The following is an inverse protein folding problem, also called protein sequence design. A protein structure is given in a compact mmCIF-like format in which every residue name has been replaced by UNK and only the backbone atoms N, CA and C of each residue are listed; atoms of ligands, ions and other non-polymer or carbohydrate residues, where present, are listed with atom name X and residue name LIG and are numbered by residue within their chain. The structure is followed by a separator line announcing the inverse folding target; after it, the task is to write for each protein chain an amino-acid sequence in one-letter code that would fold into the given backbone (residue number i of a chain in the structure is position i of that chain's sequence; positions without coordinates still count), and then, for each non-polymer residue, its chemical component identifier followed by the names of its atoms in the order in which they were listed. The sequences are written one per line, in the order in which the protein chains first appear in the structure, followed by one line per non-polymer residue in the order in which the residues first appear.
data_IF_685726878756
#
_entry.id   IF_685726878756
#
_cell.length_a   1.000
_cell.length_b   1.000
_cell.length_c   1.000
_cell.angle_alpha   90.00
_cell.angle_beta   90.00
_cell.angle_gamma   90.00
#
_symmetry.space_group_name_H-M   'P 1'
#
loop_
_entity.id
_entity.type
_entity.pdbx_description
1 polymer ?
#
# COMPACT_ATOMS: atom_id res chain seq x y z
N UNK A 1 -10.37 -24.73 20.39
CA UNK A 1 -9.00 -24.91 20.36
C UNK A 1 -8.95 -24.76 19.39
N UNK A 2 -7.57 -24.34 18.76
CA UNK A 2 -6.47 -23.39 19.42
C UNK A 2 -6.29 -21.85 18.59
N UNK A 3 -6.13 -20.70 19.08
CA UNK A 3 -5.70 -19.46 18.32
C UNK A 3 -4.79 -19.63 17.74
N UNK A 4 -4.42 -19.39 16.79
CA UNK A 4 -2.69 -19.08 16.41
C UNK A 4 -2.68 -17.29 15.96
N UNK A 5 -2.64 -16.83 17.08
CA UNK A 5 -1.71 -15.48 17.33
C UNK A 5 -0.84 -14.95 15.97
N UNK A 6 -1.04 -14.09 14.92
CA UNK A 6 -0.08 -13.68 13.94
C UNK A 6 0.14 -12.49 14.81
N UNK A 7 1.81 -12.53 14.17
CA UNK A 7 2.75 -11.57 14.94
C UNK A 7 3.16 -10.12 13.74
N UNK A 8 2.20 -9.54 14.11
CA UNK A 8 2.86 -8.13 12.86
C UNK A 8 4.26 -7.58 13.82
N UNK A 9 5.08 -7.54 12.78
CA UNK A 9 6.56 -6.94 12.12
C UNK A 9 6.64 -5.42 11.23
N UNK A 10 6.98 -4.59 11.87
CA UNK A 10 7.27 -3.42 11.05
C UNK A 10 8.71 -3.44 10.75
N UNK A 11 8.54 -3.53 9.52
CA UNK A 11 10.06 -4.10 8.63
C UNK A 11 10.67 -3.21 7.98
N UNK A 12 10.21 -1.74 7.87
CA UNK A 12 10.63 -0.72 6.58
C UNK A 12 11.46 0.09 7.92
N UNK A 13 11.46 0.18 9.11
CA UNK A 13 12.15 1.15 10.36
C UNK A 13 13.54 0.65 10.72
N UNK A 14 13.88 -0.92 10.54
CA UNK A 14 14.89 -1.32 10.69
C UNK A 14 15.95 -2.12 9.89
N UNK A 15 15.33 -2.54 8.96
CA UNK A 15 16.03 -3.43 7.87
C UNK A 15 15.35 -3.21 6.22
N UNK A 16 15.74 -2.20 5.86
CA UNK A 16 14.96 -1.75 4.65
C UNK A 16 15.38 -2.51 3.55
N UNK A 17 16.70 -3.44 3.09
CA UNK A 17 17.36 -4.62 2.50
C UNK A 17 16.33 -6.09 2.83
N UNK A 18 15.95 -6.19 3.71
CA UNK A 18 14.43 -7.16 4.15
C UNK A 18 13.37 -6.79 3.26
N UNK A 19 12.92 -5.14 3.36
CA UNK A 19 11.54 -4.72 2.76
C UNK A 19 11.21 -5.64 1.85
N UNK A 20 10.20 -6.15 1.58
CA UNK A 20 9.81 -6.69 0.42
C UNK A 20 8.84 -5.69 -0.16
N UNK A 21 9.79 -4.75 -0.80
CA UNK A 21 8.97 -3.03 -1.01
C UNK A 21 9.25 -3.35 -2.33
N UNK A 22 8.10 -2.40 -3.03
CA UNK A 22 7.65 -1.71 -3.72
C UNK A 22 8.51 0.20 -4.16
N UNK A 23 8.84 0.37 -5.10
CA UNK A 23 8.99 2.20 -5.12
C UNK A 23 7.59 2.61 -5.26
N UNK A 24 6.36 2.00 -5.40
CA UNK A 24 4.75 2.61 -5.83
C UNK A 24 4.17 2.24 -4.56
N UNK A 25 4.70 1.42 -3.70
CA UNK A 25 3.76 1.43 -2.23
C UNK A 25 4.41 0.55 -0.96
N UNK A 26 4.20 0.91 0.10
CA UNK A 26 4.60 0.83 1.49
C UNK A 26 4.34 -0.63 1.98
N UNK A 27 5.43 -0.96 2.12
CA UNK A 27 5.00 -2.84 2.96
C UNK A 27 5.02 -1.86 4.80
N UNK A 28 3.49 -2.47 5.28
CA UNK A 28 3.34 -1.72 6.64
C UNK A 28 3.98 -3.14 7.76
N UNK A 29 3.21 -4.41 7.28
CA UNK A 29 3.99 -5.44 8.22
C UNK A 29 4.13 -6.79 7.70
N UNK A 30 4.69 -7.75 7.84
CA UNK A 30 4.23 -9.21 7.25
C UNK A 30 3.22 -9.95 8.61
N UNK A 31 2.80 -10.79 8.03
CA UNK A 31 1.84 -11.49 8.84
C UNK A 31 2.82 -13.25 8.66
N UNK A 32 3.21 -13.82 9.71
CA UNK A 32 4.19 -14.95 9.61
C UNK A 32 3.24 -16.32 10.29
N UNK A 33 3.54 -17.48 10.09
CA UNK A 33 2.57 -18.79 10.99
C UNK A 33 3.97 -18.91 12.14
N UNK A 34 3.33 -18.70 12.75
CA UNK A 34 3.94 -19.24 14.40
C UNK A 34 4.42 -20.50 14.19
N UNK A 35 4.18 -21.57 13.64
CA UNK A 35 4.30 -23.29 13.81
C UNK A 35 5.09 -23.53 12.83
N UNK A 36 5.57 -22.86 11.60
CA UNK A 36 6.60 -23.18 10.68
C UNK A 36 7.51 -21.98 10.30
N UNK A 37 7.12 -20.51 10.88
CA UNK A 37 7.36 -19.22 10.76
C UNK A 37 8.13 -18.84 9.25
N UNK A 38 6.52 -19.55 8.67
CA UNK A 38 6.56 -19.06 7.19
C UNK A 38 5.66 -17.97 6.79
N UNK A 39 5.84 -17.07 6.05
CA UNK A 39 5.73 -15.85 5.62
C UNK A 39 4.07 -16.77 4.97
N UNK A 40 2.61 -15.73 5.61
CA UNK A 40 1.78 -15.69 5.17
C UNK A 40 1.30 -15.04 4.46
N UNK A 41 1.05 -13.74 4.60
CA UNK A 41 1.03 -12.55 4.19
C UNK A 41 1.65 -10.81 4.41
N UNK A 42 1.54 -9.91 3.35
CA UNK A 42 2.26 -8.91 3.56
C UNK A 42 1.27 -7.71 3.20
N UNK A 43 1.02 -6.72 4.26
CA UNK A 43 0.34 -5.81 4.09
C UNK A 43 1.21 -4.52 3.61
N UNK A 44 0.10 -4.08 2.72
CA UNK A 44 0.81 -2.78 2.26
C UNK A 44 -0.38 -1.83 2.03
N UNK A 45 0.27 -0.34 1.81
CA UNK A 45 -0.43 0.82 1.79
C UNK A 45 -0.03 1.13 0.76
N UNK A 46 -0.56 2.03 0.04
CA UNK A 46 -0.27 2.60 -1.43
C UNK A 46 -1.09 4.08 -1.26
N UNK A 47 -0.72 5.20 -2.11
CA UNK A 47 -1.36 6.57 -1.91
C UNK A 47 -2.60 6.08 -3.07
N UNK A 48 -4.01 7.11 -2.89
CA UNK A 48 -5.11 6.20 -3.58
C UNK A 48 -5.88 7.53 -3.81
N UNK A 49 -5.68 8.12 -4.97
CA UNK A 49 -6.55 9.46 -5.70
C UNK A 49 -7.88 8.90 -6.25
N UNK A 50 -8.21 7.19 -6.69
CA UNK A 50 -9.28 6.99 -7.34
C UNK A 50 -10.26 6.53 -6.09
N UNK A 51 -11.46 6.45 -6.69
CA UNK A 51 -12.86 5.77 -6.18
C UNK A 51 -12.63 4.24 -6.74
N UNK A 52 -13.38 3.59 -6.53
CA UNK A 52 -13.29 1.99 -6.87
C UNK A 52 -14.12 2.23 -8.23
N UNK A 53 -15.05 2.80 -8.68
CA UNK A 53 -15.84 3.30 -9.70
C UNK A 53 -15.04 4.41 -10.87
N UNK A 54 -13.53 4.07 -10.61
CA UNK A 54 -12.51 4.85 -11.63
C UNK A 54 -13.05 6.65 -11.60
N UNK A 55 -13.71 7.03 -10.63
CA UNK A 55 -14.18 8.41 -10.07
C UNK A 55 -12.46 8.76 -9.24
N UNK A 56 -12.57 10.09 -9.76
CA UNK A 56 -11.62 10.85 -8.81
C UNK A 56 -12.23 11.08 -6.95
N UNK A 57 -11.30 11.06 -6.17
CA UNK A 57 -11.44 10.83 -4.83
C UNK A 57 -11.71 12.67 -5.05
N UNK A 58 -12.47 13.45 -3.61
CA UNK A 58 -12.90 14.72 -3.43
C UNK A 58 -11.14 14.82 -2.77
N UNK A 59 -10.96 13.85 -1.81
CA UNK A 59 -9.55 14.18 -0.76
C UNK A 59 -8.54 12.47 -1.30
N UNK A 60 -7.91 12.87 -1.47
CA UNK A 60 -6.33 11.52 -1.65
C UNK A 60 -6.61 10.61 -0.41
N UNK A 61 -6.58 9.59 -0.93
CA UNK A 61 -6.33 8.65 0.75
C UNK A 61 -5.54 7.74 0.30
N UNK A 62 -5.40 6.85 1.65
CA UNK A 62 -4.10 5.54 1.53
C UNK A 62 -5.32 4.90 1.18
N UNK A 63 -4.61 3.53 0.55
CA UNK A 63 -5.31 2.37 0.27
C UNK A 63 -4.77 0.91 0.97
N UNK A 64 -5.27 0.63 1.95
CA UNK A 64 -4.58 -0.64 2.90
C UNK A 64 -5.29 -1.74 2.09
N UNK A 65 -4.02 -2.86 1.50
CA UNK A 65 -4.76 -3.91 0.97
C UNK A 65 -3.50 -5.44 1.62
N UNK A 66 -4.13 -6.27 1.28
CA UNK A 66 -3.07 -7.81 1.66
C UNK A 66 -2.32 -8.13 0.39
N UNK A 67 -1.17 -8.77 0.40
CA UNK A 67 -0.95 -10.07 -0.86
C UNK A 67 -0.88 -10.86 0.32
N UNK A 68 -1.50 -12.28 -0.03
CA UNK A 68 -1.85 -13.78 0.59
C UNK A 68 -0.43 -14.55 -0.04
N UNK A 69 0.61 -14.98 0.16
CA UNK A 69 1.46 -15.32 -0.35
C UNK A 69 1.09 -17.36 -0.07
N UNK A 70 1.53 -17.71 -1.65
CA UNK A 70 1.53 -19.17 -1.32
C UNK A 70 2.31 -20.11 -0.40
N UNK A 71 2.59 -21.25 -0.56
CA UNK A 71 3.27 -22.52 -0.05
C UNK A 71 4.69 -22.02 0.19
N UNK A 72 5.10 -21.27 -1.03
CA UNK A 72 6.48 -21.06 -1.28
C UNK A 72 6.83 -19.78 -0.51
N UNK A 73 6.47 -18.97 0.20
CA UNK A 73 6.17 -17.70 0.44
C UNK A 73 6.22 -16.35 -0.59
N UNK A 74 7.16 -15.52 -0.65
CA UNK A 74 7.27 -14.33 -1.56
C UNK A 74 7.55 -14.84 -2.51
N UNK A 75 6.71 -13.87 -3.61
CA UNK A 75 6.85 -14.28 -4.98
C UNK A 75 6.75 -12.40 -5.76
N UNK A 76 8.43 -12.24 -6.20
CA UNK A 76 8.31 -10.74 -6.59
C UNK A 76 7.73 -10.88 -8.14
N UNK A 77 6.83 -12.02 -8.32
CA UNK A 77 5.91 -11.20 -9.91
C UNK A 77 4.52 -10.90 -9.15
N UNK A 78 4.21 -11.14 -7.97
CA UNK A 78 2.89 -11.16 -7.36
C UNK A 78 2.95 -9.14 -7.15
N UNK A 79 4.16 -8.90 -6.60
CA UNK A 79 4.99 -7.65 -6.54
C UNK A 79 4.99 -6.47 -7.69
N UNK A 80 5.53 -7.15 -8.98
CA UNK A 80 4.85 -6.49 -9.97
C UNK A 80 3.68 -6.31 -10.68
N UNK A 81 2.66 -7.71 -10.35
CA UNK A 81 1.66 -6.99 -10.70
C UNK A 81 0.56 -6.20 -10.25
N UNK A 82 1.00 -5.87 -8.55
CA UNK A 82 0.45 -4.93 -8.18
C UNK A 82 0.78 -3.50 -8.87
N UNK A 83 2.35 -3.25 -8.51
CA UNK A 83 2.78 -2.38 -9.43
C UNK A 83 2.15 -1.76 -10.86
N UNK A 84 1.92 -2.82 -11.50
CA UNK A 84 1.19 -2.44 -12.90
C UNK A 84 -0.32 -2.15 -12.56
N UNK A 85 -0.89 -2.33 -11.53
CA UNK A 85 -2.24 -2.49 -11.42
C UNK A 85 -1.91 -0.83 -10.23
N UNK A 86 -1.28 -0.22 -9.90
CA UNK A 86 -1.14 0.81 -9.71
C UNK A 86 -0.80 2.02 -10.69
N UNK A 87 0.00 1.34 -11.15
CA UNK A 87 0.37 2.79 -12.88
C UNK A 87 -0.85 2.71 -13.36
N UNK A 88 -1.57 1.57 -13.80
CA UNK A 88 -2.77 1.73 -14.56
C UNK A 88 -3.94 2.03 -13.73
N UNK A 89 -3.52 2.57 -12.88
CA UNK A 89 -4.84 2.95 -11.62
C UNK A 89 -5.79 2.37 -11.35
N UNK A 90 -5.79 1.02 -11.61
CA UNK A 90 -6.76 -0.17 -11.42
C UNK A 90 -6.79 -0.78 -10.10
N UNK A 91 -6.12 -0.35 -8.73
CA UNK A 91 -5.53 -1.39 -7.28
C UNK A 91 -7.30 -0.75 -6.78
N UNK A 92 -7.89 0.08 -6.74
CA UNK A 92 -9.03 -0.01 -6.45
C UNK A 92 -10.12 -0.40 -7.29
N UNK A 93 -10.99 -1.71 -5.99
CA UNK A 93 -11.01 -1.74 -4.69
C UNK A 93 -10.40 -3.45 -4.62
N UNK A 94 -9.25 -3.37 -4.41
CA UNK A 94 -8.46 -4.03 -3.82
C UNK A 94 -8.14 -4.53 -2.37
N UNK A 95 -8.70 -5.17 -1.66
CA UNK A 95 -8.27 -5.77 -0.26
C UNK A 95 -7.39 -6.68 -0.05
N UNK A 96 -7.31 -7.68 -0.98
CA UNK A 96 -6.44 -8.96 -0.94
C UNK A 96 -5.96 -8.97 -2.35
N UNK A 97 -5.03 -9.56 -2.73
CA UNK A 97 -4.51 -10.38 -3.78
C UNK A 97 -3.58 -11.65 -3.44
N UNK A 98 -3.74 -12.57 -4.27
CA UNK A 98 -3.50 -14.26 -3.96
C UNK A 98 -2.92 -14.37 -5.69
N UNK A 99 -2.03 -15.64 -5.82
CA UNK A 99 -1.19 -16.37 -6.51
C UNK A 99 -1.33 -17.59 -6.44
N UNK A 100 -1.80 -18.56 -7.19
CA UNK A 100 -1.48 -19.58 -6.92
C UNK A 100 -1.79 -20.44 -7.93
N UNK A 101 -1.27 -21.26 -8.84
CA UNK A 101 -1.41 -22.72 -9.65
C UNK A 101 -1.65 -21.81 -10.87
N UNK A 102 -1.15 -20.52 -11.69
CA UNK A 102 -1.75 -19.95 -12.73
C UNK A 102 -2.88 -19.45 -12.56
N UNK A 103 -3.44 -18.95 -11.39
CA UNK A 103 -4.43 -18.01 -11.26
C UNK A 103 -4.27 -17.14 -10.05
N UNK A 104 -4.64 -15.87 -10.52
CA UNK A 104 -5.01 -14.35 -9.89
C UNK A 104 -6.24 -14.19 -9.40
N UNK A 105 -6.20 -14.32 -7.78
CA UNK A 105 -7.41 -14.36 -7.24
C UNK A 105 -7.52 -12.63 -7.21
N UNK A 106 -8.07 -12.04 -6.85
CA UNK A 106 -8.69 -10.73 -6.54
C UNK A 106 -9.86 -10.52 -5.71
N UNK A 107 -9.65 -10.67 -4.17
CA UNK A 107 -10.59 -10.10 -2.87
C UNK A 107 -11.12 -8.81 -3.26
N UNK A 108 -12.16 -7.82 -3.50
CA UNK A 108 -12.32 -6.57 -3.38
C UNK A 108 -13.56 -6.31 -2.25
N UNK A 109 -13.37 -5.01 -2.45
CA UNK A 109 -13.62 -4.34 -0.95
C UNK A 109 -15.40 -4.61 -0.93
N UNK A 110 -16.15 -5.03 -0.41
CA UNK A 110 -17.22 -5.05 -0.16
C UNK A 110 -18.49 -3.26 -0.04
N UNK A 111 -17.37 -2.34 0.40
CA UNK A 111 -18.48 -1.71 -0.02
C UNK A 111 -18.86 -0.92 -1.48
N UNK A 112 -17.53 -1.17 -2.07
CA UNK A 112 -17.57 -1.20 -3.89
C UNK A 112 -18.41 -2.13 -4.22
N UNK A 113 -19.74 -1.92 -4.48
CA UNK A 113 -20.77 -3.36 -4.96
C UNK A 113 -20.83 -2.73 -6.42
N UNK A 114 -20.94 -4.08 -7.35
CA UNK A 114 -20.74 -3.48 -9.08
C UNK A 114 -19.36 -3.63 -9.61
N UNK A 115 -18.38 -4.20 -9.19
CA UNK A 115 -16.83 -4.24 -10.10
C UNK A 115 -17.04 -3.98 -11.45
N UNK A 116 -16.73 -2.24 -11.74
CA UNK A 116 -16.96 -2.13 -12.86
C UNK A 116 -15.94 -3.05 -13.98
N UNK A 117 -17.38 -3.21 -15.12
CA UNK A 117 -16.10 -3.74 -16.28
C UNK A 117 -14.91 -3.53 -16.75
N UNK A 118 -14.78 -2.59 -16.83
CA UNK A 118 -13.08 -1.49 -17.10
C UNK A 118 -12.43 -2.44 -15.89
N UNK A 119 -12.38 -2.85 -14.77
CA UNK A 119 -11.60 -2.78 -14.11
C UNK A 119 -11.60 -4.57 -14.02
N UNK A 120 -12.15 -5.38 -14.20
CA UNK A 120 -12.18 -6.49 -14.87
C UNK A 120 -11.10 -6.83 -16.21
N UNK A 121 -11.21 -5.90 -16.84
CA UNK A 121 -10.53 -5.74 -18.69
C UNK A 121 -9.58 -5.61 -17.74
N UNK A 122 -9.29 -4.25 -17.06
CA UNK A 122 -7.89 -3.83 -17.22
C UNK A 122 -7.03 -5.10 -16.08
N UNK A 123 -7.51 -5.82 -14.99
CA UNK A 123 -6.60 -6.81 -14.58
C UNK A 123 -6.76 -8.25 -15.19
N UNK A 124 -7.37 -8.27 -15.99
CA UNK A 124 -7.10 -9.78 -17.22
C UNK A 124 -6.13 -9.19 -17.90
N UNK A 125 -5.98 -8.05 -18.34
CA UNK A 125 -4.68 -7.95 -19.19
C UNK A 125 -3.31 -8.08 -18.27
N UNK A 126 -4.04 -7.19 -17.28
CA UNK A 126 -2.58 -7.53 -16.10
C UNK A 126 -2.16 -8.70 -16.10
N UNK A 127 -2.71 -9.34 -15.61
CA UNK A 127 -3.11 -10.91 -15.78
C UNK A 127 -2.36 -11.57 -16.81
N UNK A 128 -2.64 -11.44 -18.20
CA UNK A 128 -2.68 -11.99 -19.38
C UNK A 128 -1.36 -11.79 -19.99
N UNK A 129 -0.41 -10.31 -19.49
CA UNK A 129 0.98 -10.02 -19.84
C UNK A 129 1.74 -10.23 -18.61
N UNK A 130 1.17 -11.11 -17.59
CA UNK A 130 2.11 -11.47 -16.41
C UNK A 130 3.32 -12.47 -16.80
N UNK A 131 4.19 -12.01 -16.89
CA UNK A 131 5.61 -12.17 -17.09
C UNK A 131 5.36 -13.79 -17.15
N UNK A 132 5.99 -14.78 -17.69
CA UNK A 132 6.42 -16.05 -17.68
C UNK A 132 5.00 -16.91 -17.52
N UNK A 133 4.15 -16.81 -17.29
CA UNK A 133 2.66 -17.55 -17.23
C UNK A 133 1.33 -16.18 -17.37
N UNK A 134 0.30 -16.67 -17.98
CA UNK A 134 -0.73 -16.47 -18.70
C UNK A 134 -1.76 -17.06 -17.33
N UNK A 135 -1.63 -15.58 -16.32
CA UNK A 135 -2.58 -16.13 -15.17
C UNK A 135 -4.53 -16.23 -15.49
N UNK A 136 -5.14 -17.09 -15.18
CA UNK A 136 -6.23 -16.78 -15.17
C UNK A 136 -6.92 -15.75 -14.19
N UNK A 137 -7.91 -14.53 -14.18
CA UNK A 137 -8.19 -13.45 -13.17
C UNK A 137 -9.45 -14.58 -12.36
N UNK A 138 -9.17 -13.93 -11.40
CA UNK A 138 -10.74 -14.60 -10.84
C UNK A 138 -10.38 -13.15 -9.33
N UNK A 139 -11.86 -12.74 -9.60
CA UNK A 139 -12.47 -11.31 -8.87
C UNK A 139 -13.59 -11.70 -7.92
N UNK A 140 -13.87 -11.79 -6.31
CA UNK A 140 -14.86 -12.06 -6.11
C UNK A 140 -14.85 -11.38 -4.52
N UNK A 141 -16.11 -11.15 -3.85
CA UNK A 141 -16.22 -11.22 -2.69
C UNK A 141 -15.95 -12.03 -1.45
N UNK A 142 -15.01 -11.51 -0.04
CA UNK A 142 -15.41 -12.38 0.58
C UNK A 142 -15.82 -13.76 1.05
N UNK A 143 -17.47 -13.05 0.83
CA UNK A 143 -18.57 -13.82 1.35
C UNK A 143 -18.90 -14.80 0.05
N UNK A 144 -18.55 -14.81 -0.76
CA UNK A 144 -18.41 -15.71 -2.22
C UNK A 144 -17.10 -16.19 -2.13
N UNK A 145 -16.08 -16.49 -1.23
CA UNK A 145 -14.92 -17.15 -1.31
C UNK A 145 -15.17 -18.49 -1.29
N UNK A 146 -16.63 -18.61 -0.57
CA UNK A 146 -16.82 -20.33 0.03
C UNK A 146 -17.01 -21.22 -0.88
N UNK A 147 -17.30 -20.32 -2.26
CA UNK A 147 -17.94 -22.02 -3.75
C UNK A 147 -16.54 -22.34 -4.10
N UNK A 148 -15.22 -22.07 -3.64
CA UNK A 148 -14.29 -22.57 -4.49
C UNK A 148 -13.36 -23.53 -3.86
N UNK A 149 -12.59 -24.16 -4.63
CA UNK A 149 -12.25 -25.52 -4.31
C UNK A 149 -10.95 -25.03 -4.02
N UNK A 150 -9.76 -23.94 -3.71
CA UNK A 150 -8.70 -23.53 -3.33
C UNK A 150 -8.21 -24.01 -1.62
N UNK A 151 -9.25 -24.73 -1.21
CA UNK A 151 -8.81 -25.20 0.07
C UNK A 151 -9.48 -25.04 1.30
N UNK A 152 -10.04 -25.66 2.09
CA UNK A 152 -10.43 -24.53 3.59
C UNK A 152 -9.63 -24.03 3.93
N UNK A 153 -8.30 -23.97 4.00
CA UNK A 153 -6.81 -22.96 4.40
C UNK A 153 -6.93 -21.52 3.81
N UNK A 154 -7.46 -21.70 2.13
CA UNK A 154 -7.32 -20.14 1.99
C UNK A 154 -8.34 -19.36 2.28
N UNK A 155 -9.68 -20.44 2.26
CA UNK A 155 -10.68 -19.24 2.78
C UNK A 155 -10.54 -19.03 4.31
N UNK A 156 -10.07 -19.83 5.12
CA UNK A 156 -9.76 -19.30 6.33
C UNK A 156 -8.67 -18.23 6.89
N UNK A 157 -7.78 -18.19 6.24
CA UNK A 157 -6.88 -17.25 5.76
C UNK A 157 -7.36 -16.01 5.24
N UNK A 158 -8.02 -15.74 4.28
CA UNK A 158 -8.42 -14.46 3.37
C UNK A 158 -9.60 -13.95 4.59
N UNK A 159 -10.52 -14.51 5.59
CA UNK A 159 -11.29 -14.35 6.26
C UNK A 159 -10.49 -13.99 7.58
N UNK A 160 -9.48 -14.57 7.80
CA UNK A 160 -8.39 -14.19 9.22
C UNK A 160 -8.36 -12.78 9.05
N UNK A 161 -7.61 -12.66 7.90
CA UNK A 161 -6.72 -11.43 7.22
C UNK A 161 -7.58 -9.90 6.97
N UNK A 162 -8.79 -10.27 6.26
CA UNK A 162 -9.71 -9.35 6.45
C UNK A 162 -10.55 -8.54 7.71
N UNK A 163 -10.89 -9.47 8.57
CA UNK A 163 -11.39 -9.67 9.87
C UNK A 163 -10.46 -8.80 11.04
N UNK A 164 -9.09 -8.85 10.47
CA UNK A 164 -7.95 -8.61 11.30
C UNK A 164 -7.73 -6.97 11.00
N UNK A 165 -7.03 -7.29 9.98
CA UNK A 165 -6.38 -5.99 9.51
C UNK A 165 -7.37 -4.75 8.75
N UNK A 166 -7.32 -3.91 8.56
CA UNK A 166 -7.81 -2.95 8.09
C UNK A 166 -7.60 -2.81 6.54
N UNK A 167 -8.22 -3.08 5.43
CA UNK A 167 -8.15 -3.29 4.40
C UNK A 167 -9.22 -2.86 3.52
N UNK A 168 -8.61 -1.04 3.62
CA UNK A 168 -9.95 0.10 2.86
C UNK A 168 -8.95 1.05 2.59
N UNK A 169 -9.62 1.85 2.03
CA UNK A 169 -9.10 3.35 1.79
C UNK A 169 -9.62 4.14 2.51
N UNK A 170 -8.52 5.14 3.28
CA UNK A 170 -9.29 5.63 4.21
C UNK A 170 -8.77 6.85 3.91
N UNK A 171 -9.15 8.39 3.78
CA UNK A 171 -8.84 9.90 3.36
C UNK A 171 -7.22 9.82 4.34
N UNK A 172 -7.00 10.43 3.66
CA UNK A 172 -5.20 11.22 4.05
C UNK A 172 -5.42 12.08 4.98
N UNK A 173 -4.93 12.57 6.63
CA UNK A 173 -5.28 12.87 7.66
C UNK A 173 -3.99 13.35 7.88
N UNK A 174 -3.15 14.18 8.98
CA UNK A 174 -2.12 14.60 9.69
C UNK A 174 -1.90 13.38 10.60
N UNK A 175 -2.58 12.47 11.33
CA UNK A 175 -2.45 11.33 12.38
C UNK A 175 -1.72 10.15 11.39
N UNK A 176 -1.69 9.90 10.03
CA UNK A 176 -0.67 9.04 9.05
C UNK A 176 0.10 10.04 8.66
N UNK A 177 0.72 10.48 8.77
CA UNK A 177 1.94 10.90 8.93
C UNK A 177 2.71 10.30 10.11
N UNK A 178 4.10 9.51 9.13
CA UNK A 178 5.19 9.30 9.75
C UNK A 178 5.75 9.52 10.82
N UNK A 179 6.09 11.15 10.30
CA UNK A 179 7.22 11.60 10.91
C UNK A 179 6.84 12.98 11.93
N UNK A 180 5.36 13.41 12.12
CA UNK A 180 4.76 14.42 12.97
C UNK A 180 5.34 14.88 13.96
N UNK A 181 6.03 14.20 14.60
CA UNK A 181 6.97 14.38 15.84
C UNK A 181 8.20 15.09 16.03
N UNK A 182 8.71 14.99 14.58
CA UNK A 182 9.87 15.32 13.80
C UNK A 182 10.24 17.10 13.50
N UNK A 183 9.11 17.34 12.76
CA UNK A 183 8.94 18.41 12.33
C UNK A 183 8.41 19.43 13.42
N UNK A 184 7.91 19.02 14.52
CA UNK A 184 7.62 20.03 15.90
C UNK A 184 9.22 20.69 15.84
N UNK A 185 9.32 21.98 15.71
CA UNK A 185 9.94 22.73 15.70
C UNK A 185 10.66 23.10 17.04
N UNK A 186 11.92 22.85 17.52
CA UNK A 186 12.43 22.68 18.39
C UNK A 186 12.30 23.98 19.26
N UNK A 187 11.73 23.94 20.39
CA UNK A 187 11.14 25.18 21.01
C UNK A 187 12.80 26.48 20.97
N UNK A 188 12.40 27.46 20.12
CA UNK A 188 13.26 28.06 19.86
C UNK A 188 13.94 29.47 21.60
N UNK A 189 13.34 28.55 22.10
CA UNK A 189 13.52 29.32 23.35
C UNK A 189 15.02 29.39 24.00
N UNK A 190 15.45 28.06 23.23
CA UNK A 190 17.20 28.36 23.58
C UNK A 190 18.25 28.95 23.17
N UNK A 191 17.61 29.49 21.99
CA UNK A 191 18.58 30.50 21.19
C UNK A 191 18.31 32.25 21.83
N UNK A 192 17.42 32.67 22.52
CA UNK A 192 17.75 33.72 23.42
C UNK A 192 18.57 33.79 24.63
N UNK A 193 19.73 33.19 24.62
CA UNK A 193 21.08 33.75 24.78
C UNK A 193 22.09 34.29 24.80
N UNK A 194 22.03 35.99 25.11
CA UNK A 194 23.39 37.08 24.45
C UNK A 194 23.22 37.77 23.47
N UNK A 195 22.20 38.49 23.53
CA UNK A 195 22.88 39.80 23.09
C UNK A 195 23.54 40.64 23.24
N UNK A 196 24.70 40.45 23.05
CA UNK A 196 25.82 41.69 23.88
C UNK A 196 26.24 42.22 22.29
N UNK A 197 26.01 43.96 22.44
CA UNK A 197 25.74 44.60 22.01
C UNK A 197 26.84 44.64 21.33
N UNK A 198 27.19 45.36 19.97
CA UNK A 198 26.94 46.99 18.96
C UNK A 198 27.15 47.22 17.66
N UNK A 199 26.63 47.76 17.18
CA UNK A 199 26.48 48.92 16.39
C UNK A 199 26.38 48.55 14.82
N UNK A 200 25.32 48.90 14.00
CA UNK A 200 25.32 49.04 12.95
C UNK A 200 26.14 48.76 11.20
N UNK A 201 25.03 48.93 11.00
CA UNK A 201 24.56 49.33 9.70
C UNK A 201 24.08 49.10 8.30
N UNK A 202 22.84 49.48 7.81
CA UNK A 202 22.92 48.88 6.37
C UNK A 202 23.39 48.36 5.48
N UNK A 203 22.31 47.15 4.91
CA UNK A 203 22.16 46.75 3.65
C UNK A 203 20.85 46.28 3.76
N UNK A 204 19.78 46.56 3.18
CA UNK A 204 18.87 45.74 1.95
C UNK A 204 20.14 45.54 0.55
N UNK A 205 20.03 44.11 0.76
CA UNK A 205 20.93 43.45 -0.75
C UNK A 205 20.07 42.39 -0.93
N UNK A 206 19.72 42.82 -2.28
CA UNK A 206 19.67 41.34 -3.26
C UNK A 206 19.29 39.65 -2.87
N UNK A 207 17.62 39.53 -2.75
CA UNK A 207 17.52 38.34 -3.21
C UNK A 207 16.66 38.78 -4.75
N UNK A 208 17.07 39.36 -5.70
CA UNK A 208 16.70 38.61 -7.31
C UNK A 208 17.73 37.66 -8.36
N UNK A 209 17.24 37.31 -8.84
CA UNK A 209 16.98 35.91 -9.71
C UNK A 209 16.89 34.79 -9.63
N UNK A 210 15.69 34.55 -10.05
CA UNK A 210 15.82 33.87 -11.46
C UNK A 210 14.46 34.73 -12.07
N UNK A 211 13.99 35.54 -12.65
CA UNK A 211 13.43 35.61 -13.81
C UNK A 211 14.29 35.78 -14.75
N UNK A 212 14.65 34.45 -15.93
CA UNK A 212 15.08 34.63 -16.79
C UNK A 212 14.53 34.22 -17.67
N UNK A 213 13.77 35.30 -18.84
CA UNK A 213 13.17 35.54 -19.90
C UNK A 213 13.63 34.51 -21.12
N UNK A 214 13.00 33.78 -21.51
CA UNK A 214 13.01 33.70 -22.60
C UNK A 214 12.93 34.02 -23.92
N UNK A 215 14.37 34.25 -24.89
CA UNK A 215 14.07 35.14 -26.25
C UNK A 215 13.23 34.15 -27.07
N UNK A 216 11.95 34.89 -27.90
CA UNK A 216 11.81 34.16 -28.95
C UNK A 216 12.54 33.90 -29.91
#
# INVERSE_FOLDING_TARGET
MIMAKVESVSLQRKEPERARCSRLFFAEHDLIDRKDGNLVASIYSTYQDLEANFGFREQAGIQTFAVLWGQNGFDSRLIRLVEEGIIESVLSPVQLIHQCNGLLTIILNPAFSGCPRDFVDAWQGIAFNAAYDHLELRCMYEKDNRLYKDGRQFHDQVKSIISTEMLDIVDYHSGHSLFDEEWKEPDLEVFKGKSDGADTKDAQAEFDFFDDDFPL
#
